data_IF_434643460268
#
_entry.id   IF_434643460268
#
_cell.length_a   1.000
_cell.length_b   1.000
_cell.length_c   1.000
_cell.angle_alpha   90.00
_cell.angle_beta   90.00
_cell.angle_gamma   90.00
#
_symmetry.space_group_name_H-M   'P 1'
#
loop_
_entity.id
_entity.type
_entity.pdbx_description
1 polymer ?
#
# COMPACT_ATOMS: atom_id res chain seq x y z
N UNK A 1 -46.57 -21.45 40.52
CA UNK A 1 -44.15 -21.79 40.78
C UNK A 1 -43.92 -20.59 39.87
N UNK A 2 -42.24 -20.36 40.47
CA UNK A 2 -42.30 -19.49 39.44
C UNK A 2 -41.13 -20.42 38.81
N UNK A 3 -41.17 -19.38 37.41
CA UNK A 3 -40.32 -20.97 36.79
C UNK A 3 -38.68 -20.35 37.12
N UNK A 4 -37.68 -21.60 37.42
CA UNK A 4 -36.49 -21.55 38.02
C UNK A 4 -35.65 -21.37 36.48
N UNK A 5 -35.32 -19.84 36.01
CA UNK A 5 -34.56 -19.83 34.94
C UNK A 5 -33.45 -20.62 34.85
N UNK A 6 -32.53 -21.32 34.27
CA UNK A 6 -31.46 -22.21 33.97
C UNK A 6 -30.30 -21.30 33.34
N UNK A 7 -29.09 -21.21 33.89
CA UNK A 7 -27.96 -20.49 33.31
C UNK A 7 -27.45 -21.46 32.71
N UNK A 8 -26.35 -21.24 31.52
CA UNK A 8 -25.60 -21.94 30.75
C UNK A 8 -24.00 -21.51 30.62
N UNK A 9 -23.06 -21.82 31.24
CA UNK A 9 -21.85 -21.37 30.87
C UNK A 9 -20.89 -22.68 30.34
N UNK A 10 -20.04 -22.23 30.06
CA UNK A 10 -18.83 -23.18 29.04
C UNK A 10 -17.68 -23.21 30.05
N UNK A 11 -16.89 -24.31 30.30
CA UNK A 11 -16.22 -24.34 31.01
C UNK A 11 -14.25 -24.93 29.56
N UNK A 12 -13.38 -24.53 29.90
CA UNK A 12 -12.06 -24.67 28.78
C UNK A 12 -11.12 -24.98 30.04
N UNK A 13 -10.49 -25.93 29.56
CA UNK A 13 -9.36 -26.44 30.22
C UNK A 13 -8.77 -27.44 28.88
N UNK A 14 -7.28 -26.44 28.78
CA UNK A 14 -6.82 -26.80 27.58
C UNK A 14 -5.40 -27.92 28.33
N UNK A 15 -5.35 -27.95 28.99
CA UNK A 15 -4.00 -29.05 29.70
C UNK A 15 -5.39 -30.28 29.84
N UNK A 16 -6.40 -30.59 29.95
CA UNK A 16 -6.98 -31.79 30.29
C UNK A 16 -6.88 -32.31 28.96
N UNK A 17 -6.42 -34.06 29.78
CA UNK A 17 -6.85 -35.15 28.97
C UNK A 17 -7.39 -35.51 28.19
N UNK A 18 -8.46 -35.24 28.05
CA UNK A 18 -9.29 -35.73 26.80
C UNK A 18 -10.25 -34.60 26.69
N UNK A 19 -10.94 -34.64 25.63
CA UNK A 19 -11.70 -33.57 24.65
C UNK A 19 -13.00 -33.08 25.60
N UNK A 20 -13.56 -34.18 26.15
CA UNK A 20 -14.59 -33.95 27.10
C UNK A 20 -14.42 -33.25 28.58
N UNK A 21 -13.26 -33.28 28.79
CA UNK A 21 -12.55 -32.15 30.19
C UNK A 21 -12.49 -31.22 29.56
N UNK A 22 -11.88 -31.01 28.31
CA UNK A 22 -11.44 -29.51 27.59
C UNK A 22 -12.25 -28.34 27.82
N UNK A 23 -13.49 -29.11 27.12
CA UNK A 23 -14.72 -27.91 26.83
C UNK A 23 -15.96 -28.89 27.49
N UNK A 24 -16.92 -28.41 28.51
CA UNK A 24 -17.95 -28.58 28.86
C UNK A 24 -19.02 -27.83 29.22
N UNK A 25 -20.60 -27.74 29.16
CA UNK A 25 -21.46 -27.09 29.42
C UNK A 25 -21.83 -27.14 30.86
N UNK A 26 -22.31 -25.88 31.55
CA UNK A 26 -22.12 -25.92 32.98
C UNK A 26 -23.78 -25.30 32.88
N UNK A 27 -24.10 -26.28 33.77
CA UNK A 27 -26.16 -25.54 34.27
C UNK A 27 -26.15 -25.34 35.70
N UNK A 28 -26.77 -24.31 35.68
CA UNK A 28 -26.77 -24.14 37.34
C UNK A 28 -28.32 -22.72 37.27
N UNK A 29 -28.87 -23.17 38.14
CA UNK A 29 -30.10 -22.13 38.80
C UNK A 29 -29.77 -20.97 39.61
N UNK A 30 -28.43 -20.83 39.49
CA UNK A 30 -27.52 -19.08 39.93
C UNK A 30 -26.97 -18.80 39.34
N UNK A 31 -27.08 -17.53 39.13
CA UNK A 31 -26.62 -16.62 38.24
C UNK A 31 -25.28 -16.31 38.49
N UNK A 32 -23.51 -16.49 37.87
CA UNK A 32 -22.49 -16.25 38.06
C UNK A 32 -22.53 -14.67 38.12
N UNK A 33 -22.40 -13.84 39.50
CA UNK A 33 -22.53 -12.16 39.01
C UNK A 33 -20.57 -11.84 38.70
N UNK A 34 -19.60 -12.78 38.77
CA UNK A 34 -18.20 -12.76 38.23
C UNK A 34 -18.36 -14.21 37.64
N UNK A 35 -17.22 -14.41 36.56
CA UNK A 35 -17.16 -15.58 35.52
C UNK A 35 -16.37 -16.35 36.71
N UNK A 36 -16.19 -17.65 37.23
CA UNK A 36 -15.23 -18.78 37.44
C UNK A 36 -13.96 -18.80 36.82
N UNK A 37 -12.48 -18.80 36.98
CA UNK A 37 -11.65 -19.65 36.03
C UNK A 37 -12.20 -20.03 35.17
N UNK A 38 -12.11 -20.22 34.13
CA UNK A 38 -12.03 -21.02 32.83
C UNK A 38 -13.15 -20.61 32.61
N UNK A 39 -14.28 -20.25 33.14
CA UNK A 39 -16.12 -19.57 32.58
C UNK A 39 -16.29 -19.34 32.25
N UNK A 40 -16.83 -19.34 30.59
CA UNK A 40 -17.35 -18.51 29.69
C UNK A 40 -18.65 -18.54 29.77
N UNK A 41 -19.56 -17.02 29.00
CA UNK A 41 -20.89 -17.19 28.78
C UNK A 41 -20.82 -17.39 26.89
N UNK A 42 -19.51 -17.44 26.54
CA UNK A 42 -19.82 -17.91 24.95
C UNK A 42 -20.09 -19.27 24.65
N UNK A 43 -20.82 -19.57 23.67
CA UNK A 43 -20.53 -21.22 23.59
C UNK A 43 -19.79 -21.19 22.35
N UNK A 44 -18.97 -22.13 22.47
CA UNK A 44 -17.76 -22.30 21.25
C UNK A 44 -19.04 -23.29 20.21
N UNK A 45 -17.75 -22.85 19.14
CA UNK A 45 -18.80 -22.96 17.10
C UNK A 45 -18.79 -24.28 17.56
N UNK A 46 -19.73 -24.58 16.73
CA UNK A 46 -20.35 -26.03 15.89
C UNK A 46 -19.30 -26.43 15.29
N UNK A 47 -18.62 -25.68 14.74
CA UNK A 47 -17.82 -26.37 13.29
C UNK A 47 -16.10 -26.74 14.28
N UNK A 48 -16.20 -26.17 15.58
CA UNK A 48 -14.73 -27.06 16.49
C UNK A 48 -15.53 -28.08 16.68
N UNK A 49 -14.13 -28.71 16.44
CA UNK A 49 -14.66 -30.36 16.94
C UNK A 49 -14.04 -30.32 18.38
N UNK A 50 -12.93 -29.76 18.71
CA UNK A 50 -12.12 -30.05 20.30
C UNK A 50 -12.15 -28.80 20.68
N UNK A 51 -12.83 -27.85 21.03
CA UNK A 51 -12.73 -26.04 21.14
C UNK A 51 -12.54 -26.65 22.89
N UNK A 52 -11.04 -25.32 22.17
CA UNK A 52 -10.74 -24.32 24.08
C UNK A 52 -10.70 -23.26 23.78
N UNK A 53 -10.50 -22.50 24.96
CA UNK A 53 -10.16 -21.08 24.65
C UNK A 53 -8.97 -20.68 24.38
N UNK A 54 -8.70 -19.15 23.70
CA UNK A 54 -7.21 -18.57 23.91
C UNK A 54 -7.28 -17.20 24.51
N UNK A 55 -6.77 -17.23 25.32
CA UNK A 55 -6.84 -16.26 25.85
C UNK A 55 -5.71 -15.08 25.09
N UNK A 56 -4.89 -15.43 23.81
CA UNK A 56 -4.18 -14.79 23.01
C UNK A 56 -5.67 -13.99 21.90
N UNK A 57 -6.41 -14.61 21.50
CA UNK A 57 -7.48 -14.23 20.61
C UNK A 57 -8.67 -13.83 21.23
N UNK A 58 -8.91 -14.11 22.39
CA UNK A 58 -10.31 -14.22 23.07
C UNK A 58 -11.16 -14.68 23.05
N UNK A 59 -11.12 -15.74 22.21
CA UNK A 59 -12.56 -16.67 22.01
C UNK A 59 -12.09 -18.22 21.49
N UNK A 60 -12.92 -18.88 21.90
CA UNK A 60 -13.02 -20.65 21.36
C UNK A 60 -11.90 -21.16 19.79
N UNK A 61 -11.01 -21.77 20.04
CA UNK A 61 -10.38 -22.28 18.94
C UNK A 61 -10.30 -23.83 19.01
N UNK A 62 -9.68 -24.30 18.12
CA UNK A 62 -9.63 -25.85 18.52
C UNK A 62 -8.35 -26.07 19.09
N UNK A 63 -8.26 -26.79 19.78
CA UNK A 63 -7.10 -27.83 20.38
C UNK A 63 -6.44 -28.17 19.66
N UNK A 64 -6.26 -29.24 18.66
CA UNK A 64 -5.63 -29.74 17.93
C UNK A 64 -5.82 -28.70 16.56
N UNK A 65 -4.29 -27.92 16.33
CA UNK A 65 -4.14 -26.82 15.66
C UNK A 65 -3.82 -27.78 14.01
N UNK A 66 -3.78 -28.75 14.12
CA UNK A 66 -4.28 -29.69 12.83
C UNK A 66 -5.69 -30.09 12.26
N UNK A 67 -6.06 -30.07 13.19
CA UNK A 67 -8.13 -30.43 12.60
C UNK A 67 -8.01 -29.74 11.35
N UNK A 68 -8.75 -30.05 10.11
CA UNK A 68 -9.28 -29.53 9.43
C UNK A 68 -10.02 -28.17 10.05
N UNK A 69 -11.01 -28.11 10.32
CA UNK A 69 -11.17 -26.96 10.98
C UNK A 69 -10.19 -25.59 11.43
N UNK A 70 -9.05 -26.33 12.15
CA UNK A 70 -8.00 -25.11 12.48
C UNK A 70 -7.41 -24.91 11.49
N UNK A 71 -6.77 -25.51 10.24
CA UNK A 71 -6.78 -25.52 9.17
C UNK A 71 -7.39 -24.94 8.15
N UNK A 72 -8.42 -24.66 8.06
CA UNK A 72 -9.07 -23.79 7.31
C UNK A 72 -9.79 -22.40 7.85
N UNK A 73 -9.47 -22.18 9.21
CA UNK A 73 -9.52 -21.13 9.73
C UNK A 73 -8.51 -20.35 9.58
N UNK A 74 -6.74 -20.68 9.70
CA UNK A 74 -5.93 -20.49 9.57
C UNK A 74 -5.60 -20.05 8.15
N UNK A 75 -6.11 -20.51 6.57
CA UNK A 75 -6.10 -20.34 5.57
C UNK A 75 -6.73 -18.97 5.31
N UNK A 76 -8.34 -19.15 6.02
CA UNK A 76 -8.94 -18.21 6.19
C UNK A 76 -8.11 -16.68 6.29
N UNK A 77 -7.77 -16.52 7.14
CA UNK A 77 -6.93 -15.54 7.64
C UNK A 77 -5.58 -14.95 7.05
N UNK A 78 -5.19 -16.20 6.32
CA UNK A 78 -3.93 -16.14 5.20
C UNK A 78 -4.59 -15.08 3.77
N UNK A 79 -5.55 -15.40 3.74
CA UNK A 79 -6.25 -15.45 2.52
C UNK A 79 -7.16 -13.82 2.64
N UNK A 80 -7.25 -13.40 3.82
CA UNK A 80 -7.45 -12.25 4.07
C UNK A 80 -6.34 -11.00 4.22
N UNK A 81 -5.24 -11.77 4.93
CA UNK A 81 -4.10 -11.17 4.64
C UNK A 81 -3.58 -10.79 3.13
N UNK A 82 -3.57 -11.57 2.53
CA UNK A 82 -3.30 -11.60 1.09
C UNK A 82 -4.09 -10.50 0.44
N UNK A 83 -5.33 -10.89 0.55
CA UNK A 83 -6.50 -10.00 0.12
C UNK A 83 -6.23 -8.14 0.33
N UNK A 84 -5.89 -8.20 1.68
CA UNK A 84 -4.88 -7.08 1.94
C UNK A 84 -3.85 -6.27 1.41
N UNK A 85 -3.28 -7.36 1.41
CA UNK A 85 -1.86 -6.94 0.87
C UNK A 85 -1.79 -6.60 -0.65
N UNK A 86 -2.71 -7.24 -1.89
CA UNK A 86 -3.11 -7.09 -2.88
C UNK A 86 -3.38 -5.84 -2.97
N UNK A 87 -4.48 -5.07 -2.27
CA UNK A 87 -4.94 -3.59 -2.42
C UNK A 87 -4.23 -3.02 -1.95
N UNK A 88 -3.26 -2.96 -0.72
CA UNK A 88 -1.90 -2.18 -0.87
C UNK A 88 -1.27 -1.74 -1.87
N UNK A 89 -0.36 -3.04 -2.78
CA UNK A 89 0.11 -3.31 -4.02
C UNK A 89 -0.52 -2.29 -5.04
N UNK A 90 -2.14 -2.55 -5.21
CA UNK A 90 -2.84 -2.10 -6.18
C UNK A 90 -2.52 -0.22 -6.34
N UNK A 91 -2.86 -0.01 -4.80
CA UNK A 91 -2.51 1.79 -4.45
C UNK A 91 -1.23 2.30 -5.22
N UNK A 92 -0.09 1.36 -4.50
CA UNK A 92 1.17 1.87 -4.35
C UNK A 92 1.57 1.67 -6.64
N UNK A 93 1.16 0.79 -7.27
CA UNK A 93 0.85 0.64 -8.58
C UNK A 93 0.26 2.02 -9.02
N UNK A 94 -1.12 2.43 -8.80
CA UNK A 94 -1.65 3.23 -9.09
C UNK A 94 -0.82 5.03 -8.65
N UNK A 95 -0.34 4.93 -7.47
CA UNK A 95 1.00 5.70 -7.29
C UNK A 95 1.67 6.01 -8.08
N UNK A 96 2.74 5.11 -8.54
CA UNK A 96 3.76 4.70 -9.75
C UNK A 96 3.69 5.08 -10.81
N UNK A 97 2.16 4.87 -11.48
CA UNK A 97 2.08 5.45 -12.66
C UNK A 97 1.71 6.94 -12.78
N UNK A 98 1.05 7.77 -11.82
CA UNK A 98 1.12 8.75 -11.53
C UNK A 98 2.19 9.77 -11.81
N UNK A 99 3.09 8.95 -11.26
CA UNK A 99 4.53 9.90 -11.06
C UNK A 99 5.13 9.26 -12.79
N UNK A 100 5.13 8.47 -13.14
CA UNK A 100 5.33 8.28 -14.42
C UNK A 100 4.73 8.92 -15.27
N UNK A 101 3.60 9.53 -15.47
CA UNK A 101 2.94 10.23 -15.99
C UNK A 101 3.62 12.18 -15.89
N UNK A 102 3.71 12.33 -14.72
CA UNK A 102 4.59 13.22 -14.13
C UNK A 102 5.82 13.59 -14.69
N UNK A 103 6.88 12.77 -14.63
CA UNK A 103 7.73 12.61 -15.09
C UNK A 103 7.52 12.62 -16.71
N UNK A 104 7.23 11.90 -17.38
CA UNK A 104 6.75 11.85 -18.93
C UNK A 104 6.22 13.09 -19.28
N UNK A 105 5.50 13.89 -18.79
CA UNK A 105 5.36 15.99 -18.58
C UNK A 105 6.22 16.53 -18.67
N UNK A 106 6.97 16.57 -17.76
CA UNK A 106 8.63 17.25 -17.46
C UNK A 106 9.46 16.57 -18.48
N UNK A 107 9.65 15.66 -19.15
CA UNK A 107 10.43 15.57 -20.30
C UNK A 107 9.88 16.19 -21.75
N UNK A 108 8.93 16.27 -21.63
CA UNK A 108 7.87 16.86 -23.01
C UNK A 108 8.09 18.18 -22.71
N UNK A 109 7.68 19.06 -21.50
CA UNK A 109 8.15 19.87 -21.38
C UNK A 109 9.57 20.60 -21.93
N UNK A 110 10.81 20.42 -21.01
CA UNK A 110 12.12 20.34 -21.22
C UNK A 110 12.23 19.86 -22.60
N UNK A 111 11.80 18.74 -23.40
CA UNK A 111 11.99 19.05 -24.90
C UNK A 111 11.35 20.31 -25.82
N UNK A 112 10.46 20.44 -25.19
CA UNK A 112 10.05 21.62 -26.09
C UNK A 112 10.44 23.20 -26.10
N UNK A 113 10.98 23.38 -24.73
CA UNK A 113 12.03 24.60 -24.81
C UNK A 113 12.96 24.08 -25.23
N UNK A 114 14.12 23.11 -25.31
CA UNK A 114 15.23 22.76 -26.00
C UNK A 114 15.00 22.90 -27.35
N UNK A 115 13.50 22.80 -27.99
CA UNK A 115 13.23 23.22 -29.25
C UNK A 115 13.23 24.67 -29.30
N UNK A 116 12.49 25.22 -28.81
CA UNK A 116 12.85 26.89 -28.50
C UNK A 116 13.97 27.43 -28.45
N UNK A 117 15.06 26.99 -27.40
CA UNK A 117 16.01 27.27 -27.60
C UNK A 117 16.70 27.08 -28.88
N UNK A 118 17.03 25.88 -29.12
CA UNK A 118 17.41 25.54 -30.45
C UNK A 118 17.26 26.33 -31.60
N UNK A 119 15.64 27.07 -31.68
CA UNK A 119 15.40 28.01 -32.73
C UNK A 119 16.29 29.60 -32.30
N UNK A 120 15.81 29.89 -31.49
CA UNK A 120 16.70 31.23 -30.88
C UNK A 120 17.81 31.45 -31.21
N UNK A 121 19.19 30.10 -31.48
CA UNK A 121 20.12 29.67 -31.49
C UNK A 121 20.16 29.81 -32.84
N UNK A 122 19.48 29.22 -34.00
CA UNK A 122 19.62 29.56 -35.28
C UNK A 122 19.55 30.75 -35.70
N UNK A 123 18.41 31.64 -35.57
CA UNK A 123 18.10 33.23 -35.64
C UNK A 123 18.62 33.52 -35.33
N UNK A 124 19.81 33.54 -34.09
CA UNK A 124 21.17 34.51 -33.58
C UNK A 124 22.44 34.27 -34.94
N UNK A 125 22.16 32.95 -34.94
CA UNK A 125 23.65 32.52 -35.85
C UNK A 125 23.47 32.79 -36.83
N UNK A 126 21.90 33.12 -37.52
CA UNK A 126 21.98 33.73 -38.55
C UNK A 126 21.82 35.31 -38.45
N UNK A 127 21.21 36.31 -37.48
CA UNK A 127 21.29 37.41 -36.95
C UNK A 127 23.07 38.02 -36.89
N UNK A 128 23.67 36.79 -36.25
CA UNK A 128 25.43 37.48 -35.92
C UNK A 128 26.12 37.43 -37.47
N UNK A 129 25.51 36.16 -38.39
CA UNK A 129 26.04 35.92 -40.14
C UNK A 129 26.10 37.57 -40.65
N UNK A 130 24.82 37.50 -40.62
CA UNK A 130 24.69 39.05 -41.25
C UNK A 130 25.30 40.49 -41.13
N UNK A 131 25.17 40.52 -39.46
CA UNK A 131 26.09 41.63 -39.06
C UNK A 131 27.25 41.50 -39.12
N UNK A 132 27.98 40.38 -39.13
CA UNK A 132 29.84 40.01 -39.57
C UNK A 132 29.70 40.45 -40.99
N UNK A 133 28.80 40.23 -42.27
CA UNK A 133 28.87 40.38 -43.16
C UNK A 133 29.16 41.96 -43.42
N UNK A 134 28.14 43.00 -42.78
CA UNK A 134 27.71 43.98 -42.70
C UNK A 134 29.46 44.61 -42.53
N UNK A 135 29.67 44.36 -41.51
CA UNK A 135 30.82 44.36 -40.72
C UNK A 135 32.20 44.46 -41.90
N UNK A 136 32.43 43.14 -42.39
CA UNK A 136 33.45 42.96 -43.11
C UNK A 136 33.05 44.10 -44.76
N UNK A 137 31.82 44.20 -45.31
CA UNK A 137 31.84 45.20 -46.29
C UNK A 137 31.87 46.58 -45.90
N UNK A 138 31.89 47.02 -44.64
CA UNK A 138 32.18 48.84 -44.19
C UNK A 138 33.87 48.12 -43.89
N UNK A 139 34.47 47.32 -43.80
CA UNK A 139 35.94 47.19 -43.32
C UNK A 139 36.15 47.48 -44.43
N UNK A 140 35.77 47.02 -45.62
CA UNK A 140 36.44 46.63 -47.28
C UNK A 140 36.20 48.02 -47.63
N UNK A 141 35.12 48.71 -47.57
CA UNK A 141 34.81 50.32 -48.08
C UNK A 141 35.65 50.98 -47.43
N UNK A 142 35.65 51.04 -46.12
CA UNK A 142 36.71 51.94 -45.72
C UNK A 142 38.41 52.02 -45.95
N UNK A 143 38.72 50.97 -46.07
CA UNK A 143 40.13 50.60 -46.24
C UNK A 143 40.16 50.25 -48.25
N UNK A 144 38.96 50.66 -49.02
CA UNK A 144 39.09 51.23 -50.46
C UNK A 144 39.49 52.79 -50.08
N UNK A 145 38.34 53.38 -49.35
CA UNK A 145 38.46 54.73 -49.85
C UNK A 145 40.02 55.11 -49.05
N UNK A 146 40.56 54.51 -47.75
CA UNK A 146 41.81 55.07 -47.79
C UNK A 146 42.64 54.61 -48.13
N UNK A 147 42.68 53.86 -49.11
CA UNK A 147 43.55 53.38 -50.69
C UNK A 147 43.41 54.63 -51.66
N UNK A 148 42.13 55.34 -52.04
CA UNK A 148 41.99 56.33 -52.97
C UNK A 148 42.57 57.99 -52.71
N UNK A 149 43.01 58.23 -51.31
CA UNK A 149 43.64 59.23 -50.44
C UNK A 149 44.49 59.68 -50.42
N UNK A 150 45.50 58.28 -50.03
CA UNK A 150 47.00 58.84 -50.65
C UNK A 150 47.37 58.16 -51.42
N UNK A 151 46.65 58.70 -52.38
CA UNK A 151 47.26 58.66 -54.30
C UNK A 151 47.12 59.71 -54.74
N UNK A 152 47.14 61.11 -53.67
CA UNK A 152 47.23 62.52 -54.28
C UNK A 152 48.24 63.18 -53.67
#
# INVERSE_FOLDING_TARGET
MAEKKLFVYYYSDPDAGTKELRCHAIYTDIEFKELPWHVHTEKPSEDLSDPVWSNETGGWIEADKTSQGAVLAQQNEQIKSLIKANEDYKQQVSERNQQIDDLQNAIQESNRQNNQLGMQFNVFGTQMTQAMKTVTEAVNKLTEAQKKDGDK
#
